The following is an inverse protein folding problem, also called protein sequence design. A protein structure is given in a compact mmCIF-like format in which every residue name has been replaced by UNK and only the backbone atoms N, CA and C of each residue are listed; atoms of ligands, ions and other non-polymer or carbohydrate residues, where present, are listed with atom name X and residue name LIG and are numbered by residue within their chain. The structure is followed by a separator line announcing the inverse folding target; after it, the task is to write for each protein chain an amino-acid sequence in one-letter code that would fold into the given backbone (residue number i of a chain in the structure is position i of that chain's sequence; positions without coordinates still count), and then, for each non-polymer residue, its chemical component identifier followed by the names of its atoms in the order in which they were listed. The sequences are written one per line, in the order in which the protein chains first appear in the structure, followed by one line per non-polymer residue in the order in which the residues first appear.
data_IF_016074914342
#
_entry.id   IF_016074914342
#
_cell.length_a   1.000
_cell.length_b   1.000
_cell.length_c   1.000
_cell.angle_alpha   90.00
_cell.angle_beta   90.00
_cell.angle_gamma   90.00
#
_symmetry.space_group_name_H-M   'P 1'
#
loop_
_entity.id
_entity.type
_entity.pdbx_description
1 polymer ?
#
# COMPACT_ATOMS: atom_id res chain seq x y z
N UNK A 1 31.82 -34.91 -13.48
CA UNK A 1 31.43 -34.63 -12.19
C UNK A 1 31.54 -33.61 -11.61
N UNK A 2 32.45 -32.56 -11.62
CA UNK A 2 32.73 -30.98 -11.52
C UNK A 2 31.40 -30.00 -12.54
N UNK A 3 31.47 -31.07 -13.60
CA UNK A 3 30.14 -29.83 -13.80
C UNK A 3 29.11 -29.82 -13.22
N UNK A 4 28.27 -30.70 -12.30
CA UNK A 4 27.49 -30.61 -11.67
C UNK A 4 27.45 -29.15 -10.96
N UNK A 5 28.84 -28.96 -9.81
CA UNK A 5 28.91 -28.07 -9.56
C UNK A 5 28.53 -26.69 -10.10
N UNK A 6 28.99 -26.39 -11.49
CA UNK A 6 28.49 -25.29 -11.98
C UNK A 6 26.86 -25.15 -12.36
N UNK A 7 26.15 -26.17 -12.30
CA UNK A 7 24.90 -25.89 -12.65
C UNK A 7 24.24 -25.37 -11.67
N UNK A 8 24.74 -26.05 -10.43
CA UNK A 8 24.14 -25.49 -9.34
C UNK A 8 24.38 -23.85 -9.12
N UNK A 9 25.56 -23.72 -9.11
CA UNK A 9 25.57 -22.46 -9.09
C UNK A 9 25.31 -21.18 -10.19
N UNK A 10 25.16 -21.80 -11.06
CA UNK A 10 24.22 -20.96 -12.30
C UNK A 10 22.48 -20.63 -11.52
N UNK A 11 22.09 -21.48 -10.96
CA UNK A 11 20.97 -21.31 -10.63
C UNK A 11 21.00 -20.64 -9.50
N UNK A 12 21.61 -20.91 -8.02
CA UNK A 12 22.01 -19.80 -7.35
C UNK A 12 21.38 -18.33 -8.18
N UNK A 13 22.28 -17.74 -8.61
CA UNK A 13 22.69 -16.39 -9.87
C UNK A 13 21.15 -16.38 -10.44
N UNK A 14 20.58 -17.35 -10.74
CA UNK A 14 19.56 -16.58 -11.60
C UNK A 14 18.61 -16.58 -10.44
N UNK A 15 18.24 -17.18 -9.32
CA UNK A 15 17.53 -17.00 -8.61
C UNK A 15 17.57 -15.10 -7.50
N UNK A 16 18.96 -15.28 -7.44
CA UNK A 16 19.22 -13.73 -6.62
C UNK A 16 18.87 -12.58 -7.56
N UNK A 17 18.56 -12.68 -8.95
CA UNK A 17 17.93 -11.68 -9.50
C UNK A 17 17.05 -11.47 -9.51
N UNK A 18 15.60 -11.43 -8.87
CA UNK A 18 14.13 -11.45 -8.56
C UNK A 18 14.13 -10.49 -7.56
N UNK A 19 13.84 -9.17 -7.08
CA UNK A 19 14.03 -8.40 -6.31
C UNK A 19 12.32 -7.65 -6.77
N UNK A 20 12.13 -7.82 -5.18
CA UNK A 20 10.34 -6.99 -5.24
C UNK A 20 10.56 -6.53 -3.80
N UNK A 21 9.96 -5.67 -3.96
CA UNK A 21 9.61 -4.10 -2.38
C UNK A 21 8.56 -4.32 -1.76
N UNK A 22 8.12 -4.10 -0.82
CA UNK A 22 7.24 -4.11 -0.28
C UNK A 22 6.99 -2.66 0.27
N UNK A 23 5.79 -2.54 0.55
CA UNK A 23 5.59 -1.33 1.12
C UNK A 23 4.60 -1.59 2.39
N UNK A 24 5.03 -1.84 3.45
CA UNK A 24 4.38 -1.40 4.84
C UNK A 24 3.82 -0.20 5.20
N UNK A 25 2.35 -0.14 5.55
CA UNK A 25 2.10 0.96 6.11
C UNK A 25 0.72 0.93 7.19
N UNK A 26 0.37 1.85 7.69
CA UNK A 26 -1.00 1.73 8.98
C UNK A 26 -1.94 2.85 8.29
N UNK A 27 -2.88 2.78 8.50
CA UNK A 27 -4.49 3.01 8.35
C UNK A 27 -5.08 3.77 9.23
N UNK A 28 -5.53 4.62 9.88
CA UNK A 28 -5.85 5.09 10.72
C UNK A 28 -6.95 6.48 10.82
N UNK A 29 -7.99 6.45 11.68
CA UNK A 29 -9.03 7.87 12.02
C UNK A 29 -8.20 8.83 12.32
N UNK A 30 -8.07 10.09 11.07
CA UNK A 30 -7.03 11.09 11.87
C UNK A 30 -7.39 11.98 13.16
N UNK A 31 -8.93 11.78 13.15
CA UNK A 31 -9.11 12.50 14.36
C UNK A 31 -9.32 11.44 16.17
N UNK A 32 -9.23 10.55 15.90
CA UNK A 32 -9.16 9.67 16.84
C UNK A 32 -8.20 8.96 17.08
N UNK A 33 -7.38 8.48 15.90
CA UNK A 33 -6.09 7.64 15.69
C UNK A 33 -6.52 6.03 15.80
N UNK A 34 -7.67 5.96 15.65
CA UNK A 34 -8.64 4.19 15.47
C UNK A 34 -7.83 3.42 14.23
N UNK A 35 -7.52 2.91 14.68
CA UNK A 35 -7.31 2.00 13.41
C UNK A 35 -8.31 1.98 12.32
N UNK A 36 -8.17 1.84 10.96
CA UNK A 36 -9.17 1.34 10.02
C UNK A 36 -9.28 0.27 9.38
N UNK A 37 -9.88 -0.79 9.56
CA UNK A 37 -10.02 -2.69 9.05
C UNK A 37 -10.55 -2.43 7.86
N UNK A 38 -9.62 -2.81 6.62
CA UNK A 38 -10.86 -3.31 5.90
C UNK A 38 -10.59 -2.04 4.23
N UNK A 39 -9.85 -1.05 4.82
CA UNK A 39 -9.29 0.12 4.11
C UNK A 39 -8.90 -0.50 2.88
N UNK A 40 -9.12 -0.38 1.35
CA UNK A 40 -8.83 -0.70 0.50
C UNK A 40 -7.00 0.54 -0.25
N UNK A 41 -6.57 -0.37 -0.24
CA UNK A 41 -4.99 0.19 -0.94
C UNK A 41 -4.90 0.26 -2.28
N UNK A 42 -4.67 0.65 -3.37
CA UNK A 42 -3.85 0.40 -4.82
C UNK A 42 -2.82 1.22 -5.12
N UNK A 43 -2.80 0.63 -5.95
CA UNK A 43 -1.60 1.46 -6.70
C UNK A 43 -2.05 2.22 -7.72
N UNK A 44 -2.29 2.70 -8.38
CA UNK A 44 -2.52 3.70 -9.82
C UNK A 44 -1.71 3.04 -10.63
N UNK A 45 -0.30 3.18 -10.52
CA UNK A 45 0.51 2.73 -12.06
C UNK A 45 0.50 1.25 -12.46
N UNK A 46 0.19 0.66 -10.92
CA UNK A 46 0.01 -0.90 -11.44
C UNK A 46 -1.15 -1.20 -10.73
N UNK A 47 -2.28 -1.29 -11.39
CA UNK A 47 -3.79 -1.75 -11.12
C UNK A 47 -3.99 -2.89 -10.51
N UNK A 48 -3.02 -3.96 -10.53
CA UNK A 48 -2.90 -5.59 -10.16
C UNK A 48 -2.62 -5.36 -8.70
N UNK A 49 -1.99 -4.15 -8.36
CA UNK A 49 -1.29 -4.25 -7.31
C UNK A 49 -2.06 -3.81 -5.85
N UNK A 50 -2.61 -4.67 -4.84
CA UNK A 50 -3.90 -3.62 -4.45
C UNK A 50 -3.86 -4.43 -2.97
N UNK A 51 -4.10 -4.37 -1.82
CA UNK A 51 -4.32 -4.74 -0.68
C UNK A 51 -5.46 -4.22 0.04
N UNK A 52 -5.87 -4.47 1.73
CA UNK A 52 -6.59 -4.32 2.82
C UNK A 52 -5.96 -4.04 3.80
N UNK A 53 -6.40 -3.41 4.70
CA UNK A 53 -5.69 -3.11 5.88
C UNK A 53 -6.27 -4.26 6.44
N UNK A 54 -5.39 -5.00 7.80
CA UNK A 54 -6.03 -5.89 8.96
C UNK A 54 -6.49 -5.44 10.13
N UNK A 55 -6.68 -5.94 11.24
CA UNK A 55 -6.91 -5.78 12.21
C UNK A 55 -6.62 -4.50 12.96
N UNK A 56 -5.54 -4.49 12.76
CA UNK A 56 -4.42 -3.65 13.53
C UNK A 56 -4.47 -2.21 12.23
N UNK A 57 -5.20 -1.87 11.50
CA UNK A 57 -4.82 -0.90 10.36
C UNK A 57 -3.76 -1.35 9.50
N UNK A 58 -3.02 -2.34 9.68
CA UNK A 58 -1.30 -2.18 8.83
C UNK A 58 -1.67 -3.11 7.75
N UNK A 59 -0.84 -2.80 6.87
CA UNK A 59 -1.45 -3.29 5.48
C UNK A 59 0.23 -3.68 4.78
N UNK A 60 0.61 -4.32 3.63
CA UNK A 60 1.73 -4.82 2.99
C UNK A 60 1.66 -4.74 1.56
N UNK A 61 2.02 -3.99 0.58
CA UNK A 61 1.62 -3.78 -0.64
C UNK A 61 3.00 -4.39 -1.26
N UNK A 62 3.11 -5.65 -1.50
CA UNK A 62 3.63 -6.83 -2.74
C UNK A 62 4.54 -6.34 -3.91
N UNK A 63 5.32 -6.58 -4.47
CA UNK A 63 5.95 -6.76 -5.75
C UNK A 63 5.81 -5.52 -6.05
N UNK A 64 6.62 -4.50 -5.80
CA UNK A 64 6.70 -3.20 -6.25
C UNK A 64 7.89 -3.18 -6.47
N UNK A 65 8.47 -2.49 -8.01
CA UNK A 65 9.88 -2.54 -8.29
C UNK A 65 10.57 -1.42 -7.19
N UNK A 66 12.11 -1.96 -7.39
CA UNK A 66 12.74 -1.60 -6.24
C UNK A 66 13.18 0.04 -6.66
N UNK A 67 12.61 0.95 -7.99
CA UNK A 67 13.02 2.05 -7.99
C UNK A 67 11.46 2.81 -8.62
N UNK A 68 11.57 4.12 -8.29
CA UNK A 68 10.82 4.82 -8.66
C UNK A 68 9.38 5.37 -7.72
N UNK A 69 8.42 6.25 -8.18
CA UNK A 69 7.68 6.49 -7.17
C UNK A 69 6.55 5.89 -7.91
N UNK A 70 5.74 5.85 -6.73
CA UNK A 70 4.06 5.24 -6.95
C UNK A 70 3.36 6.32 -6.25
N UNK A 71 1.80 6.55 -6.83
CA UNK A 71 0.89 7.03 -6.30
C UNK A 71 0.06 5.76 -5.77
N UNK A 72 -0.54 5.80 -4.36
CA UNK A 72 -1.09 4.81 -3.82
C UNK A 72 -2.37 5.63 -3.36
N UNK A 73 -3.88 4.85 -3.71
CA UNK A 73 -5.03 5.08 -3.57
C UNK A 73 -5.25 4.32 -2.25
N UNK A 74 -5.78 5.12 -1.35
CA UNK A 74 -6.15 4.70 -0.39
C UNK A 74 -7.83 5.21 0.04
N UNK A 75 -8.64 4.24 -0.06
CA UNK A 75 -9.87 4.16 0.08
C UNK A 75 -10.55 3.35 0.74
N UNK A 76 -11.71 4.07 1.98
CA UNK A 76 -12.54 3.10 3.01
C UNK A 76 -14.07 3.92 2.92
N UNK A 77 -15.11 3.12 3.37
CA UNK A 77 -16.37 3.59 3.33
C UNK A 77 -16.30 5.09 4.26
N UNK A 78 -17.17 5.95 3.63
CA UNK A 78 -17.22 7.14 4.64
C UNK A 78 -16.30 7.75 4.65
N UNK A 79 -14.99 7.50 4.37
CA UNK A 79 -13.89 8.41 4.24
C UNK A 79 -13.24 8.61 3.30
N UNK A 80 -12.88 9.70 3.15
CA UNK A 80 -12.43 10.95 1.93
C UNK A 80 -11.00 9.70 1.29
N UNK A 81 -11.47 9.68 -0.38
CA UNK A 81 -10.33 9.02 -0.97
C UNK A 81 -8.95 9.97 -0.28
N UNK A 82 -7.75 9.53 -0.60
CA UNK A 82 -6.86 9.88 -0.02
C UNK A 82 -5.29 9.49 -1.44
N UNK A 83 -4.87 9.83 -1.90
CA UNK A 83 -3.64 9.76 -3.22
C UNK A 83 -2.53 10.26 -2.33
N UNK A 84 -1.47 9.55 -2.38
CA UNK A 84 -0.02 9.90 -1.69
C UNK A 84 1.11 8.95 -2.70
N UNK A 85 2.02 9.89 -3.05
CA UNK A 85 2.99 9.44 -3.80
C UNK A 85 4.39 8.96 -2.64
N UNK A 86 4.71 7.63 -2.94
CA UNK A 86 5.64 7.10 -2.05
C UNK A 86 6.80 6.76 -3.61
N UNK A 87 8.17 6.76 -2.79
CA UNK A 87 9.21 6.84 -2.91
C UNK A 87 9.48 5.37 -2.33
N UNK A 88 9.45 4.32 -2.83
CA UNK A 88 9.95 2.55 -2.12
C UNK A 88 11.61 2.91 -2.10
N UNK A 89 12.49 2.94 -2.45
CA UNK A 89 13.62 3.20 -2.58
C UNK A 89 14.06 4.00 -1.39
N UNK A 90 13.40 5.30 -0.81
CA UNK A 90 13.57 6.16 0.17
C UNK A 90 13.08 5.52 1.39
N UNK A 91 11.69 4.99 1.36
CA UNK A 91 11.08 4.63 2.74
C UNK A 91 9.72 3.99 2.10
N UNK A 92 10.28 2.96 2.85
CA UNK A 92 9.36 1.46 3.09
C UNK A 92 8.04 1.50 3.93
N UNK A 93 7.55 2.68 4.77
CA UNK A 93 6.85 2.53 5.69
C UNK A 93 6.21 3.67 5.25
N UNK A 94 4.60 3.81 5.87
CA UNK A 94 4.07 4.76 5.89
C UNK A 94 2.63 4.81 6.75
N UNK A 95 2.59 6.09 7.23
CA UNK A 95 1.52 6.46 8.10
C UNK A 95 0.09 7.03 7.48
N UNK A 96 -0.84 6.82 7.72
CA UNK A 96 -1.97 7.02 6.48
C UNK A 96 -3.11 8.06 7.55
N UNK A 97 -3.38 9.05 7.82
CA UNK A 97 -4.48 9.79 8.60
C UNK A 97 -5.34 9.31 7.55
N UNK A 98 -6.74 9.32 7.83
CA UNK A 98 -8.11 9.42 7.05
C UNK A 98 -8.59 10.22 7.52
N UNK A 99 -9.62 11.32 6.56
CA UNK A 99 -10.50 12.35 7.37
C UNK A 99 -11.82 11.77 6.60
N UNK A 100 -12.81 11.71 8.12
CA UNK A 100 -13.84 11.45 7.49
C UNK A 100 -14.31 11.97 6.10
N UNK A 101 -15.23 12.19 5.32
CA UNK A 101 -16.18 12.48 4.26
C UNK A 101 -17.77 12.59 4.84
N UNK A 102 -17.99 13.96 5.53
CA UNK A 102 -19.70 13.81 5.67
C UNK A 102 -20.71 13.59 4.75
N UNK A 103 -19.57 14.57 3.73
CA UNK A 103 -20.67 14.53 2.38
C UNK A 103 -21.60 13.22 2.07
N UNK A 104 -21.02 11.83 2.58
CA UNK A 104 -20.62 10.82 2.11
C UNK A 104 -21.87 10.09 2.83
N UNK A 105 -22.12 10.39 4.34
CA UNK A 105 -23.08 10.04 5.19
C UNK A 105 -24.42 10.68 4.56
N UNK A 106 -24.54 11.92 3.73
CA UNK A 106 -25.96 12.44 3.33
C UNK A 106 -26.20 13.70 4.84
N UNK A 107 -25.87 14.16 5.41
CA UNK A 107 -26.20 14.89 6.77
C UNK A 107 -26.08 16.31 6.23
N UNK A 108 -24.76 16.27 5.49
CA UNK A 108 -24.52 17.78 5.22
C UNK A 108 -25.26 18.44 4.01
N UNK A 109 -26.24 17.30 3.14
CA UNK A 109 -27.39 17.57 2.44
C UNK A 109 -28.22 19.17 3.12
N UNK A 110 -28.53 18.84 4.28
CA UNK A 110 -29.73 19.74 5.28
C UNK A 110 -29.06 21.25 5.27
N UNK A 111 -27.56 21.09 5.25
CA UNK A 111 -27.05 22.25 5.60
C UNK A 111 -26.93 23.18 4.20
N UNK A 112 -27.28 22.21 3.03
CA UNK A 112 -26.83 23.15 2.23
C UNK A 112 -27.91 24.40 1.86
N UNK A 113 -27.95 24.38 2.33
CA UNK A 113 -28.51 25.45 2.74
C UNK A 113 -28.24 26.12 2.79
#
# INVERSE_FOLDING_TARGET
MKRFLLSAALLAAATSAIHAHTLDGVVKDNKTGEPLIGTVIRVKELPNVSTTTGLDGTFTLHELPDKGKFTIIVSYMSYKTREMVVDVAKKNKVDIPMDEDLKQLGEVVVTGH
#
